data_IF_700893997142
#
_entry.id   IF_700893997142
#
_cell.length_a   1.000
_cell.length_b   1.000
_cell.length_c   1.000
_cell.angle_alpha   90.00
_cell.angle_beta   90.00
_cell.angle_gamma   90.00
#
_symmetry.space_group_name_H-M   'P 1'
#
loop_
_entity.id
_entity.type
_entity.pdbx_description
1 polymer ?
#
# COMPACT_ATOMS: atom_id res chain seq x y z
N UNK A 1 -8.97 -5.43 1.60
CA UNK A 1 -7.99 -4.23 1.89
C UNK A 1 -7.59 -4.82 3.30
N UNK A 2 -6.48 -4.55 3.66
CA UNK A 2 -5.92 -4.44 5.69
C UNK A 2 -6.44 -3.91 6.16
N UNK A 3 -6.87 -3.97 7.62
CA UNK A 3 -7.46 -2.97 8.06
C UNK A 3 -7.09 -1.36 8.36
N UNK A 4 -5.62 -1.87 8.32
CA UNK A 4 -4.85 -0.22 8.05
C UNK A 4 -4.85 0.21 6.72
N UNK A 5 -4.78 -0.30 5.84
CA UNK A 5 -5.18 0.40 4.48
C UNK A 5 -6.81 0.73 4.54
N UNK A 6 -7.73 -0.19 4.52
CA UNK A 6 -9.12 0.28 4.81
C UNK A 6 -9.48 1.83 5.56
N UNK A 7 -8.73 1.57 7.20
CA UNK A 7 -8.62 3.09 7.35
C UNK A 7 -8.44 4.10 6.93
N UNK A 8 -6.83 4.26 6.13
CA UNK A 8 -6.37 5.13 5.04
C UNK A 8 -7.56 5.78 4.42
N UNK A 9 -7.85 4.79 3.68
CA UNK A 9 -8.73 5.11 2.59
C UNK A 9 -10.17 5.45 3.05
N UNK A 10 -10.48 5.38 4.52
CA UNK A 10 -11.92 6.12 4.89
C UNK A 10 -11.51 7.19 5.17
N UNK A 11 -10.37 7.42 5.84
CA UNK A 11 -10.04 9.01 6.19
C UNK A 11 -9.71 9.68 5.01
N UNK A 12 -9.13 9.11 3.98
CA UNK A 12 -8.93 10.33 2.67
C UNK A 12 -10.16 10.40 2.21
N UNK A 13 -11.47 9.53 2.36
CA UNK A 13 -12.94 9.73 1.48
C UNK A 13 -13.33 11.21 2.62
N UNK A 14 -13.02 11.04 3.98
CA UNK A 14 -13.50 12.48 4.28
C UNK A 14 -12.51 13.90 4.83
N UNK A 15 -11.55 13.73 3.77
CA UNK A 15 -10.72 14.62 4.18
C UNK A 15 -11.14 15.74 3.07
N UNK A 16 -10.40 17.30 3.25
CA UNK A 16 -10.93 18.06 2.62
C UNK A 16 -10.85 18.36 1.42
N UNK A 17 -9.94 17.90 0.73
CA UNK A 17 -9.21 17.48 -0.36
C UNK A 17 -10.49 16.72 -1.40
N UNK A 18 -10.85 15.49 -0.50
CA UNK A 18 -11.93 14.56 -1.10
C UNK A 18 -13.30 15.29 -1.43
N UNK A 19 -13.74 16.64 -0.03
CA UNK A 19 -14.85 16.97 -0.53
C UNK A 19 -14.21 18.47 -1.40
N UNK A 20 -13.16 19.03 -1.46
CA UNK A 20 -13.13 20.13 -2.47
C UNK A 20 -13.15 19.13 -4.03
N UNK A 21 -12.78 18.29 -3.80
CA UNK A 21 -12.90 17.47 -5.24
C UNK A 21 -14.41 17.26 -5.69
N UNK A 22 -15.38 17.04 -4.70
CA UNK A 22 -16.65 16.42 -4.80
C UNK A 22 -17.37 17.40 -5.12
N UNK A 23 -16.89 19.21 -4.86
CA UNK A 23 -17.55 20.13 -4.87
C UNK A 23 -17.57 20.97 -6.19
N UNK A 24 -16.42 20.14 -6.98
CA UNK A 24 -16.34 20.88 -8.41
C UNK A 24 -14.78 21.34 -8.37
N UNK A 25 -14.31 22.36 -6.70
CA UNK A 25 -13.57 22.93 -6.93
C UNK A 25 -11.50 22.59 -6.85
N UNK A 26 -12.17 21.35 -6.99
CA UNK A 26 -10.42 20.71 -7.42
C UNK A 26 -10.34 19.43 -8.47
N UNK A 27 -9.33 19.25 -9.27
CA UNK A 27 -9.40 18.17 -10.22
C UNK A 27 -9.29 16.81 -9.64
N UNK A 28 -10.45 15.55 -10.32
CA UNK A 28 -10.79 14.64 -9.52
C UNK A 28 -9.86 13.85 -9.94
N UNK A 29 -9.18 13.90 -10.81
CA UNK A 29 -8.07 12.93 -10.99
C UNK A 29 -6.40 12.88 -9.79
N UNK A 30 -6.66 13.80 -9.03
CA UNK A 30 -5.83 13.91 -7.69
C UNK A 30 -6.17 13.20 -6.56
N UNK A 31 -7.80 12.98 -6.75
CA UNK A 31 -8.30 11.60 -5.74
C UNK A 31 -8.12 10.42 -6.21
N UNK A 32 -8.39 10.62 -7.30
CA UNK A 32 -8.16 9.06 -8.05
C UNK A 32 -6.95 8.54 -8.16
N UNK A 33 -5.75 9.54 -7.90
CA UNK A 33 -4.13 9.03 -7.75
C UNK A 33 -3.78 8.72 -6.71
N UNK A 34 -4.55 9.63 -5.54
CA UNK A 34 -4.44 8.96 -4.00
C UNK A 34 -5.10 7.84 -3.68
N UNK A 35 -6.40 7.31 -4.35
CA UNK A 35 -6.92 6.28 -3.69
C UNK A 35 -6.43 4.96 -4.57
N UNK A 36 -5.54 5.16 -5.77
CA UNK A 36 -5.02 4.18 -6.70
C UNK A 36 -3.56 3.52 -5.53
N UNK A 37 -3.14 4.87 -5.13
CA UNK A 37 -1.96 4.73 -4.24
C UNK A 37 -2.07 3.84 -2.88
N UNK A 38 -3.16 4.20 -2.13
CA UNK A 38 -3.58 3.40 -1.07
C UNK A 38 -3.89 1.98 -0.98
N UNK A 39 -4.72 2.03 -2.18
CA UNK A 39 -4.88 0.39 -2.75
C UNK A 39 -3.64 -0.22 -2.86
N UNK A 40 -2.94 0.15 -3.69
CA UNK A 40 -1.50 -0.71 -4.07
C UNK A 40 -0.45 -0.72 -3.05
N UNK A 41 -0.36 0.12 -1.98
CA UNK A 41 0.35 -0.05 -0.65
C UNK A 41 -0.23 1.39 -0.02
N UNK A 42 -0.43 1.48 1.31
CA UNK A 42 -0.62 2.50 1.86
C UNK A 42 0.48 3.41 2.14
N UNK A 43 1.53 3.02 1.81
CA UNK A 43 3.23 3.69 2.36
C UNK A 43 3.27 4.56 1.45
N UNK A 44 2.85 4.50 -0.12
CA UNK A 44 2.58 5.21 -1.44
C UNK A 44 2.31 6.82 -1.40
N UNK A 45 1.56 6.76 0.25
CA UNK A 45 0.63 8.13 0.40
C UNK A 45 0.55 8.70 1.94
N UNK A 46 0.96 7.64 2.94
CA UNK A 46 1.04 7.57 4.04
C UNK A 46 2.54 7.55 4.72
N UNK A 47 2.85 8.63 5.51
CA UNK A 47 4.33 8.19 6.77
C UNK A 47 3.27 7.47 7.93
N UNK A 48 4.88 6.65 8.19
CA UNK A 48 4.32 5.85 9.27
C UNK A 48 5.44 6.47 10.60
N UNK A 49 5.76 7.74 10.08
CA UNK A 49 6.99 8.44 11.17
C UNK A 49 6.57 8.41 12.59
N UNK A 50 5.12 8.39 12.77
CA UNK A 50 4.70 8.67 13.98
C UNK A 50 4.22 7.54 14.12
N UNK A 51 3.86 6.01 13.64
CA UNK A 51 3.19 4.64 14.14
C UNK A 51 4.23 4.53 15.53
N UNK A 52 2.94 3.89 16.05
CA UNK A 52 3.26 3.27 17.14
C UNK A 52 3.12 1.89 17.22
N UNK A 53 4.02 0.98 17.20
CA UNK A 53 3.95 -0.23 17.19
C UNK A 53 2.97 -0.91 18.34
N UNK A 54 2.31 -1.83 17.86
CA UNK A 54 1.66 -2.82 19.02
C UNK A 54 2.43 -3.67 19.93
N UNK A 55 2.02 -4.63 20.96
CA UNK A 55 2.76 -4.84 22.09
C UNK A 55 3.26 -6.55 21.16
N UNK A 56 4.11 -6.49 21.18
CA UNK A 56 4.53 -7.81 20.33
C UNK A 56 5.33 -7.55 18.15
N UNK A 57 4.97 -6.14 18.14
CA UNK A 57 5.52 -6.03 17.00
C UNK A 57 6.80 -5.70 17.03
N UNK A 58 7.43 -5.96 15.91
CA UNK A 58 9.33 -5.80 15.86
C UNK A 58 8.89 -4.29 15.05
N UNK A 59 9.25 -3.30 15.84
CA UNK A 59 9.16 -1.93 15.34
C UNK A 59 10.09 -1.29 14.45
N UNK A 60 10.82 -2.30 14.27
CA UNK A 60 11.77 -1.79 12.75
C UNK A 60 10.95 -2.63 11.01
N UNK A 61 10.71 -3.65 11.40
CA UNK A 61 10.33 -4.11 10.52
C UNK A 61 8.34 -3.56 10.46
N UNK A 62 7.82 -2.92 11.31
CA UNK A 62 6.86 -2.66 10.60
C UNK A 62 6.83 -0.93 10.46
N UNK A 63 8.12 -0.18 10.71
CA UNK A 63 8.74 1.05 10.31
C UNK A 63 9.18 0.85 8.85
N UNK A 64 9.42 -0.24 8.74
CA UNK A 64 10.11 -0.49 7.33
C UNK A 64 8.94 -0.03 5.94
N UNK A 65 9.40 1.32 4.95
CA UNK A 65 8.46 1.12 3.83
C UNK A 65 8.70 0.05 3.00
N UNK A 66 7.00 0.05 2.81
CA UNK A 66 7.01 -1.58 2.17
C UNK A 66 6.68 -2.55 2.92
N UNK A 67 6.22 -2.23 4.35
CA UNK A 67 5.90 -3.27 4.88
C UNK A 67 4.81 -4.46 4.59
N UNK A 68 4.88 -5.93 4.11
CA UNK A 68 4.25 -6.77 3.34
C UNK A 68 2.52 -6.66 3.77
N UNK A 69 3.00 -6.56 4.80
CA UNK A 69 1.38 -7.18 6.33
C UNK A 69 0.36 -5.66 6.31
N UNK A 70 0.92 -4.43 5.33
CA UNK A 70 -0.05 -3.42 5.20
C UNK A 70 -0.65 -3.08 4.12
N UNK A 71 -0.34 -4.28 3.54
CA UNK A 71 -1.18 -4.00 1.74
C UNK A 71 -2.03 -5.56 1.86
N UNK A 72 -2.82 -5.47 1.44
CA UNK A 72 -3.70 -6.59 0.92
C UNK A 72 -3.39 -7.52 -0.12
N UNK A 73 -2.88 -6.50 -0.99
CA UNK A 73 -2.25 -7.12 -2.23
C UNK A 73 -0.65 -8.09 -2.08
N UNK A 74 0.01 -7.18 -1.51
CA UNK A 74 1.45 -7.80 -0.64
C UNK A 74 0.84 -9.08 0.25
N UNK A 75 0.48 -9.16 0.83
CA UNK A 75 -0.32 -10.41 1.48
C UNK A 75 -0.33 -11.53 0.69
N UNK A 76 -1.20 -11.36 -0.08
CA UNK A 76 -1.70 -12.21 -1.17
C UNK A 76 -0.39 -12.52 -2.39
N UNK A 77 0.21 -11.75 -3.00
CA UNK A 77 1.54 -11.83 -3.44
C UNK A 77 2.49 -13.07 -3.08
N UNK A 78 2.75 -12.60 -1.79
CA UNK A 78 3.38 -13.49 -0.53
C UNK A 78 2.94 -14.81 -0.72
N UNK A 79 1.31 -15.32 -0.65
CA UNK A 79 1.32 -16.46 -1.09
C UNK A 79 1.17 -16.96 -1.81
N UNK A 80 0.81 -16.06 -2.99
CA UNK A 80 1.33 -16.77 -4.58
C UNK A 80 2.54 -17.22 -4.99
N UNK A 81 3.75 -16.14 -5.02
CA UNK A 81 4.79 -16.74 -5.00
C UNK A 81 5.80 -17.78 -4.38
N UNK A 82 5.11 -17.76 -3.29
CA UNK A 82 5.70 -19.16 -2.29
C UNK A 82 5.21 -20.59 -2.89
N UNK A 83 3.97 -20.36 -3.87
CA UNK A 83 3.51 -21.52 -4.29
C UNK A 83 3.62 -21.99 -5.76
N UNK A 84 4.02 -20.77 -6.68
CA UNK A 84 4.61 -20.41 -7.59
C UNK A 84 6.28 -20.90 -7.59
N UNK A 85 7.20 -20.68 -6.43
CA UNK A 85 8.30 -21.26 -6.74
C UNK A 85 8.75 -22.55 -5.91
N UNK A 86 7.28 -23.15 -5.63
CA UNK A 86 7.42 -24.46 -4.93
C UNK A 86 7.17 -25.52 -6.26
N UNK A 87 6.15 -24.79 -7.33
CA UNK A 87 6.18 -25.35 -8.69
C UNK A 87 7.06 -25.15 -9.72
N UNK A 88 8.39 -24.76 -9.62
CA UNK A 88 9.21 -24.01 -10.40
C UNK A 88 9.02 -23.63 -11.55
N UNK A 89 7.58 -22.32 -11.35
CA UNK A 89 7.05 -21.68 -12.05
C UNK A 89 8.29 -20.10 -12.39
N UNK A 90 8.01 -19.23 -13.43
CA UNK A 90 8.89 -17.77 -13.76
C UNK A 90 7.09 -17.07 -13.85
N UNK A 91 7.46 -16.00 -12.92
CA UNK A 91 6.23 -15.20 -13.09
C UNK A 91 7.05 -13.30 -13.70
N UNK A 92 6.15 -12.47 -14.18
CA UNK A 92 6.26 -11.40 -14.41
C UNK A 92 5.17 -10.62 -13.78
N UNK A 93 6.11 -9.74 -12.82
CA UNK A 93 5.56 -8.38 -11.90
C UNK A 93 5.17 -7.42 -12.61
N UNK A 94 3.93 -6.61 -12.72
CA UNK A 94 3.77 -5.70 -13.76
C UNK A 94 2.95 -4.77 -12.57
N UNK A 95 3.39 -3.30 -12.61
CA UNK A 95 2.87 -2.37 -11.95
C UNK A 95 2.93 -1.25 -12.78
N UNK A 96 2.57 -0.33 -12.19
CA UNK A 96 2.10 1.26 -13.18
C UNK A 96 3.39 2.29 -12.43
N UNK A 97 4.16 2.18 -11.29
CA UNK A 97 4.60 3.22 -10.83
C UNK A 97 6.30 2.99 -10.03
N UNK A 98 7.45 3.76 -10.51
CA UNK A 98 8.28 3.27 -10.17
C UNK A 98 8.63 3.38 -8.59
N UNK A 99 7.54 3.91 -7.62
CA UNK A 99 7.82 3.87 -6.17
C UNK A 99 7.24 2.14 -5.55
N UNK A 100 6.51 1.87 -6.72
CA UNK A 100 6.02 0.82 -6.41
C UNK A 100 6.64 -0.38 -6.67
N UNK A 101 7.51 -0.26 -8.09
CA UNK A 101 8.88 -1.48 -7.50
C UNK A 101 9.72 -1.03 -7.07
N UNK A 102 10.18 0.17 -6.03
CA UNK A 102 11.18 -0.23 -4.85
C UNK A 102 10.58 -1.33 -4.08
N UNK A 103 9.23 -0.77 -3.62
CA UNK A 103 8.29 -1.42 -2.58
C UNK A 103 8.43 -3.26 -2.97
N UNK A 104 8.29 -3.92 -4.61
CA UNK A 104 8.48 -5.19 -4.23
C UNK A 104 10.10 -5.64 -4.69
N UNK A 105 10.90 -4.54 -4.89
CA UNK A 105 12.09 -5.14 -4.65
C UNK A 105 12.82 -5.20 -3.87
N UNK A 106 12.75 -4.60 -2.54
CA UNK A 106 12.63 -4.78 -1.28
C UNK A 106 12.08 -6.01 -0.66
N UNK A 107 11.08 -6.38 -1.68
CA UNK A 107 10.33 -7.61 -0.89
C UNK A 107 10.65 -8.74 -1.15
N UNK A 108 11.37 -8.43 -2.69
CA UNK A 108 12.05 -9.92 -2.96
C UNK A 108 13.76 -10.54 -3.00
N UNK A 109 14.22 -9.28 -2.38
CA UNK A 109 15.86 -9.62 -2.21
C UNK A 109 15.95 -9.67 -0.83
#
# INVERSE_FOLDING_TARGET
LTKTQRHIYKEYLKSQQCKDILKGGTQVFVGLINLRKICNHPDLYTDWSDYRPEYGEDADEVRQFGYPKRSGKMVVLETLLKIWHKQNNRCLLFTQSKQMLNILEGFLI
#
